data_IF_369029933280
#
_entry.id   IF_369029933280
#
_cell.length_a   1.000
_cell.length_b   1.000
_cell.length_c   1.000
_cell.angle_alpha   90.00
_cell.angle_beta   90.00
_cell.angle_gamma   90.00
#
_symmetry.space_group_name_H-M   'P 1'
#
loop_
_entity.id
_entity.type
_entity.pdbx_description
1 polymer ?
#
# COMPACT_ATOMS: atom_id res chain seq x y z
N UNK A 1 10.44 43.11 -17.29
CA UNK A 1 11.06 42.47 -16.08
C UNK A 1 10.60 40.92 -16.69
N UNK A 2 10.09 40.25 -17.91
CA UNK A 2 9.81 38.92 -17.89
C UNK A 2 10.59 38.07 -18.41
N UNK A 3 12.01 38.17 -18.40
CA UNK A 3 12.63 37.38 -19.42
C UNK A 3 13.07 36.52 -18.38
N UNK A 4 14.02 37.05 -16.70
CA UNK A 4 14.47 36.32 -15.90
C UNK A 4 13.55 35.00 -15.56
N UNK A 5 12.48 35.23 -15.34
CA UNK A 5 11.44 34.59 -15.03
C UNK A 5 11.04 33.21 -15.78
N UNK A 6 11.24 33.29 -17.33
CA UNK A 6 10.58 32.22 -18.22
C UNK A 6 12.54 31.23 -18.38
N UNK A 7 13.44 31.93 -18.28
CA UNK A 7 14.78 31.30 -18.46
C UNK A 7 14.91 30.24 -16.86
N UNK A 8 14.35 30.97 -15.86
CA UNK A 8 14.69 29.73 -14.31
C UNK A 8 13.58 28.69 -15.06
N UNK A 9 12.55 28.65 -15.30
CA UNK A 9 11.26 28.21 -15.68
C UNK A 9 12.19 26.85 -16.82
N UNK A 10 12.65 27.50 -17.71
CA UNK A 10 13.02 26.46 -18.83
C UNK A 10 14.45 25.23 -18.42
N UNK A 11 15.30 25.85 -17.47
CA UNK A 11 16.24 25.73 -16.74
C UNK A 11 15.79 24.37 -15.88
N UNK A 12 15.07 24.32 -14.99
CA UNK A 12 14.69 23.35 -14.13
C UNK A 12 13.55 22.37 -14.97
N UNK A 13 12.65 22.40 -15.83
CA UNK A 13 12.27 21.70 -16.46
C UNK A 13 13.10 21.04 -17.31
N UNK A 14 14.31 21.86 -17.61
CA UNK A 14 15.45 20.67 -18.22
C UNK A 14 16.65 19.76 -17.46
N UNK A 15 16.44 20.52 -16.64
CA UNK A 15 17.17 19.27 -15.22
C UNK A 15 16.08 18.25 -14.72
N UNK A 16 15.26 18.82 -14.74
CA UNK A 16 13.98 17.28 -14.38
C UNK A 16 13.68 16.69 -15.17
N UNK A 17 14.08 16.93 -16.85
CA UNK A 17 14.19 15.88 -17.68
C UNK A 17 14.97 14.84 -17.78
N UNK A 18 16.16 15.78 -17.63
CA UNK A 18 17.76 15.02 -17.57
C UNK A 18 17.42 13.78 -16.40
N UNK A 19 16.99 14.24 -15.40
CA UNK A 19 16.80 13.46 -14.00
C UNK A 19 16.27 12.32 -14.48
N UNK A 20 15.03 12.37 -15.37
CA UNK A 20 13.83 11.18 -15.10
C UNK A 20 14.64 10.65 -16.39
N UNK A 21 15.31 11.13 -17.53
CA UNK A 21 16.05 10.18 -18.36
C UNK A 21 17.32 9.58 -17.88
N UNK A 22 17.86 10.16 -16.88
CA UNK A 22 19.20 9.11 -15.95
C UNK A 22 18.37 8.41 -15.39
N UNK A 23 17.72 7.93 -14.92
CA UNK A 23 17.26 7.01 -14.33
C UNK A 23 16.50 6.06 -14.96
N UNK A 24 17.17 5.52 -16.25
CA UNK A 24 16.84 4.68 -16.96
C UNK A 24 18.04 3.68 -16.51
N UNK A 25 17.31 2.31 -15.98
CA UNK A 25 18.74 1.39 -15.56
C UNK A 25 19.45 1.42 -16.90
N UNK A 26 20.62 0.96 -17.26
CA UNK A 26 21.54 0.59 -17.98
C UNK A 26 20.60 -0.93 -18.35
N UNK A 27 20.38 -0.88 -19.60
CA UNK A 27 20.27 -2.49 -20.14
C UNK A 27 21.92 -2.89 -20.48
N UNK A 28 22.38 -3.67 -19.78
CA UNK A 28 23.28 -4.26 -19.70
C UNK A 28 23.43 -5.40 -20.76
N UNK A 29 23.98 -4.86 -21.78
CA UNK A 29 24.93 -6.09 -22.13
C UNK A 29 24.15 -7.48 -22.64
N UNK A 30 24.44 -7.38 -23.89
CA UNK A 30 24.32 -8.81 -24.35
C UNK A 30 25.23 -9.94 -24.46
N UNK A 31 24.77 -10.96 -23.76
CA UNK A 31 25.65 -11.82 -24.13
C UNK A 31 26.36 -12.55 -24.83
N UNK A 32 27.61 -12.70 -24.25
CA UNK A 32 28.90 -13.39 -25.07
C UNK A 32 28.26 -14.93 -25.85
N UNK A 33 28.75 -15.07 -26.73
CA UNK A 33 28.18 -16.07 -27.67
C UNK A 33 28.98 -17.67 -27.02
N UNK A 34 28.33 -17.94 -26.08
CA UNK A 34 28.90 -19.49 -25.47
C UNK A 34 28.94 -20.38 -26.57
N UNK A 35 30.28 -20.97 -26.12
CA UNK A 35 30.85 -22.45 -26.79
C UNK A 35 29.67 -23.51 -27.07
N UNK A 36 29.73 -24.02 -27.98
CA UNK A 36 28.87 -24.98 -28.17
C UNK A 36 29.26 -26.30 -27.71
N UNK A 37 28.52 -27.07 -26.78
CA UNK A 37 28.67 -28.11 -25.70
C UNK A 37 29.40 -29.68 -26.21
N UNK A 38 30.49 -29.63 -26.22
CA UNK A 38 30.84 -31.34 -25.78
C UNK A 38 29.61 -32.49 -26.74
N UNK A 39 29.84 -33.19 -27.83
CA UNK A 39 28.60 -34.14 -28.50
C UNK A 39 28.61 -35.24 -27.35
N UNK A 40 27.44 -35.13 -26.74
CA UNK A 40 26.91 -36.67 -25.38
C UNK A 40 26.49 -37.45 -26.84
N UNK A 41 27.04 -38.95 -26.24
CA UNK A 41 26.93 -39.93 -26.66
C UNK A 41 25.17 -40.68 -26.90
N UNK A 42 24.69 -40.95 -27.79
CA UNK A 42 23.46 -41.59 -27.69
C UNK A 42 23.22 -42.24 -26.30
N UNK A 43 22.04 -41.90 -25.83
CA UNK A 43 21.88 -42.19 -24.54
C UNK A 43 20.12 -43.02 -24.55
N UNK A 44 20.49 -44.41 -24.54
CA UNK A 44 18.91 -44.72 -24.68
C UNK A 44 17.71 -44.02 -24.40
N UNK A 45 17.08 -43.85 -25.42
CA UNK A 45 15.45 -43.56 -25.36
C UNK A 45 15.11 -43.49 -23.75
N UNK A 46 14.85 -43.30 -23.08
CA UNK A 46 13.99 -43.29 -21.60
C UNK A 46 12.49 -43.82 -22.25
N UNK A 47 11.49 -44.53 -21.78
CA UNK A 47 10.16 -44.43 -22.11
C UNK A 47 9.46 -43.36 -21.55
N UNK A 48 8.88 -43.12 -22.79
CA UNK A 48 7.61 -41.70 -22.83
C UNK A 48 7.04 -41.17 -21.56
N UNK A 49 8.20 -40.86 -20.73
CA UNK A 49 7.30 -40.32 -18.93
C UNK A 49 5.86 -39.73 -19.55
N UNK A 50 5.14 -40.25 -18.83
CA UNK A 50 3.61 -39.85 -19.23
C UNK A 50 3.76 -38.10 -19.11
N UNK A 51 3.60 -36.90 -19.59
CA UNK A 51 3.29 -35.76 -19.49
C UNK A 51 2.63 -35.19 -18.31
N UNK A 52 3.37 -34.69 -17.56
CA UNK A 52 2.97 -34.61 -16.35
C UNK A 52 1.72 -33.79 -16.82
N UNK A 53 0.52 -34.33 -15.40
CA UNK A 53 -0.47 -33.45 -15.54
C UNK A 53 -0.42 -32.01 -15.35
N UNK A 54 -1.13 -31.12 -15.80
CA UNK A 54 -1.11 -30.07 -15.97
C UNK A 54 -1.62 -29.68 -14.57
N UNK A 55 -0.85 -28.93 -13.79
CA UNK A 55 -1.27 -28.40 -12.60
C UNK A 55 -2.67 -27.73 -12.51
N UNK A 56 -3.62 -28.42 -11.72
CA UNK A 56 -4.47 -27.81 -11.63
C UNK A 56 -4.51 -26.58 -11.59
N UNK A 57 -5.58 -25.83 -12.48
CA UNK A 57 -6.00 -24.45 -12.70
C UNK A 57 -6.72 -23.88 -11.54
N UNK A 58 -5.99 -22.76 -11.03
CA UNK A 58 -6.43 -22.43 -10.09
C UNK A 58 -7.72 -22.05 -9.98
N UNK A 59 -8.47 -22.55 -9.53
CA UNK A 59 -10.05 -23.15 -10.22
C UNK A 59 -10.44 -21.70 -9.39
N UNK A 60 -11.79 -20.42 -9.16
CA UNK A 60 -12.46 -20.16 -8.70
C UNK A 60 -12.27 -19.72 -7.38
N UNK A 61 -11.23 -19.11 -7.07
CA UNK A 61 -11.11 -18.18 -5.68
C UNK A 61 -12.17 -16.80 -5.86
N UNK A 62 -13.02 -17.36 -4.92
CA UNK A 62 -14.03 -15.55 -5.33
C UNK A 62 -13.67 -14.00 -5.28
N UNK A 63 -13.74 -13.81 -6.37
CA UNK A 63 -13.00 -12.37 -6.55
C UNK A 63 -13.58 -11.48 -5.39
N UNK A 64 -12.85 -10.74 -5.17
CA UNK A 64 -13.32 -9.43 -3.95
C UNK A 64 -13.70 -8.39 -5.08
N UNK A 65 -15.44 -8.63 -4.73
CA UNK A 65 -16.09 -7.64 -5.37
C UNK A 65 -16.72 -6.37 -4.50
N UNK A 66 -16.74 -6.47 -2.97
CA UNK A 66 -17.36 -5.42 -2.11
C UNK A 66 -15.68 -5.54 -1.30
N UNK A 67 -16.01 -4.02 -0.61
CA UNK A 67 -15.05 -3.49 0.59
C UNK A 67 -16.50 -2.71 1.76
N UNK A 68 -16.39 -3.38 2.81
CA UNK A 68 -16.70 -3.06 4.12
C UNK A 68 -15.90 -2.32 4.99
N UNK A 69 -16.17 -1.37 6.21
CA UNK A 69 -15.17 -1.42 7.20
C UNK A 69 -15.62 -1.86 8.62
N UNK A 70 -15.11 -2.00 9.43
CA UNK A 70 -15.40 -2.46 10.60
C UNK A 70 -13.83 -1.52 11.76
N UNK A 71 -14.72 -1.57 13.20
CA UNK A 71 -13.62 -1.13 14.35
C UNK A 71 -12.99 -2.53 14.71
N UNK A 72 -11.60 -2.42 15.43
CA UNK A 72 -10.81 -3.48 15.75
C UNK A 72 -10.93 -2.49 17.49
N UNK A 73 -11.19 -3.48 18.20
CA UNK A 73 -11.06 -3.22 19.75
C UNK A 73 -10.10 -3.95 20.78
N UNK A 74 -9.67 -4.96 20.30
CA UNK A 74 -8.37 -5.94 20.79
C UNK A 74 -8.01 -6.74 19.96
N UNK A 75 -6.73 -7.05 20.13
CA UNK A 75 -6.00 -8.49 19.50
C UNK A 75 -6.97 -9.66 18.95
N UNK A 76 -7.18 -10.23 17.55
CA UNK A 76 -7.51 -10.96 17.47
C UNK A 76 -8.80 -11.19 17.57
N UNK A 77 -9.74 -9.66 17.42
CA UNK A 77 -11.06 -9.33 17.77
C UNK A 77 -11.53 -9.77 15.79
N UNK A 78 -11.29 -10.04 14.93
CA UNK A 78 -11.23 -9.96 13.15
C UNK A 78 -12.38 -10.96 13.19
N UNK A 79 -13.72 -10.85 12.98
CA UNK A 79 -14.60 -11.78 12.34
C UNK A 79 -14.27 -12.33 11.32
N UNK A 80 -14.10 -13.91 11.16
CA UNK A 80 -13.59 -14.88 9.94
C UNK A 80 -14.47 -14.77 8.78
N UNK A 81 -13.89 -15.52 8.13
CA UNK A 81 -14.93 -15.66 6.84
C UNK A 81 -15.03 -14.68 5.69
N UNK A 82 -14.32 -13.23 5.55
CA UNK A 82 -13.77 -12.30 4.94
C UNK A 82 -12.94 -13.00 3.56
N UNK A 83 -13.09 -12.57 2.57
CA UNK A 83 -12.40 -13.02 1.17
C UNK A 83 -10.47 -12.22 1.70
N UNK A 84 -10.51 -10.80 1.85
CA UNK A 84 -9.13 -10.09 2.27
C UNK A 84 -9.53 -9.27 3.83
N UNK A 85 -8.42 -9.08 4.40
CA UNK A 85 -8.43 -8.42 5.93
C UNK A 85 -7.50 -7.18 5.69
N UNK A 86 -7.99 -5.79 5.43
CA UNK A 86 -7.30 -4.43 5.27
C UNK A 86 -7.07 -4.13 6.73
N UNK A 87 -6.08 -3.55 6.71
CA UNK A 87 -5.86 -3.09 8.40
C UNK A 87 -5.36 -1.81 8.54
N UNK A 88 -6.04 -0.37 8.66
CA UNK A 88 -5.49 0.69 8.59
C UNK A 88 -4.66 1.05 9.93
N UNK A 89 -3.38 0.91 9.77
CA UNK A 89 -2.75 1.28 10.92
C UNK A 89 -1.51 2.64 11.07
N UNK A 90 -1.56 3.01 12.30
CA UNK A 90 -0.74 4.59 12.26
C UNK A 90 0.67 4.03 13.19
N UNK A 91 1.44 4.12 12.68
CA UNK A 91 2.96 3.75 13.23
C UNK A 91 3.35 4.94 14.32
N UNK A 92 2.36 5.92 14.71
CA UNK A 92 2.95 7.13 15.30
C UNK A 92 1.47 7.43 16.70
N UNK A 93 1.80 7.34 17.78
CA UNK A 93 0.36 7.69 18.59
C UNK A 93 0.00 9.08 18.76
N UNK A 94 -1.40 9.01 18.28
CA UNK A 94 -2.18 10.00 18.15
C UNK A 94 -2.83 10.36 19.60
N UNK A 95 -2.83 9.51 20.46
CA UNK A 95 -3.07 9.77 22.11
C UNK A 95 -2.31 10.62 22.63
N UNK A 96 -1.07 11.40 21.73
CA UNK A 96 -0.07 12.02 22.72
C UNK A 96 0.22 13.24 21.94
N UNK A 97 0.45 14.49 22.94
CA UNK A 97 0.85 15.88 22.18
C UNK A 97 1.93 15.13 21.19
N UNK A 98 2.52 16.51 20.55
CA UNK A 98 3.70 15.95 19.33
C UNK A 98 3.55 15.81 18.40
N UNK A 99 2.43 14.93 17.57
CA UNK A 99 2.31 14.71 16.42
C UNK A 99 2.62 15.97 15.69
N UNK A 100 3.35 15.60 14.59
CA UNK A 100 3.85 16.41 13.63
C UNK A 100 1.89 16.80 12.90
N UNK A 101 1.91 18.36 12.63
CA UNK A 101 0.86 18.72 12.32
C UNK A 101 0.34 18.27 10.81
N UNK A 102 1.50 17.59 9.97
CA UNK A 102 1.10 17.02 8.42
C UNK A 102 0.70 15.40 8.52
N UNK A 103 1.61 14.75 9.23
CA UNK A 103 1.10 13.57 9.70
C UNK A 103 -0.78 13.07 10.40
N UNK A 104 -1.46 14.26 11.44
CA UNK A 104 -1.92 14.51 11.99
C UNK A 104 -3.12 14.11 10.55
N UNK A 105 -2.90 15.49 9.85
CA UNK A 105 -3.43 15.64 8.48
C UNK A 105 -3.87 14.39 7.78
N UNK A 106 -2.78 13.71 7.46
CA UNK A 106 -3.04 12.53 6.87
C UNK A 106 -3.81 10.72 7.37
N UNK A 107 -3.48 11.27 9.03
CA UNK A 107 -4.58 10.36 9.39
C UNK A 107 -6.09 10.73 9.49
N UNK A 108 -6.22 11.90 9.62
CA UNK A 108 -7.60 12.27 9.46
C UNK A 108 -8.36 11.88 8.23
N UNK A 109 -7.08 12.05 7.30
CA UNK A 109 -7.77 12.12 6.28
C UNK A 109 -8.11 10.52 5.02
N UNK A 110 -6.93 10.02 5.44
CA UNK A 110 -7.18 8.39 5.46
C UNK A 110 -8.74 7.75 6.29
N UNK A 111 -8.44 7.90 7.08
CA UNK A 111 -9.99 7.59 8.07
C UNK A 111 -11.29 8.69 7.19
N UNK A 112 -11.01 9.53 7.01
CA UNK A 112 -12.42 10.35 6.23
C UNK A 112 -12.31 9.23 4.61
N UNK A 113 -11.04 8.90 3.96
CA UNK A 113 -11.04 8.71 2.67
C UNK A 113 -12.21 7.39 2.79
N UNK A 114 -11.65 6.32 4.11
CA UNK A 114 -12.19 5.07 4.50
C UNK A 114 -13.93 5.14 4.67
N UNK A 115 -14.23 5.97 5.40
CA UNK A 115 -15.47 6.24 5.97
C UNK A 115 -16.61 6.79 4.45
N UNK A 116 -16.17 7.71 3.83
CA UNK A 116 -16.98 8.32 2.93
C UNK A 116 -16.81 7.70 1.42
N UNK A 117 -15.98 6.21 1.49
CA UNK A 117 -15.81 5.50 0.41
C UNK A 117 -16.60 4.23 0.67
N UNK A 118 -16.59 3.66 1.69
CA UNK A 118 -16.72 2.56 2.12
C UNK A 118 -17.88 2.39 2.99
N UNK A 119 -18.96 1.18 3.06
CA UNK A 119 -20.09 1.48 4.37
C UNK A 119 -19.02 0.88 5.34
N UNK A 120 -19.96 0.94 6.65
CA UNK A 120 -19.97 0.24 7.78
C UNK A 120 -20.25 -1.30 8.02
N UNK A 121 -19.65 -1.74 8.36
CA UNK A 121 -20.24 -3.28 8.36
C UNK A 121 -21.69 -3.61 9.20
N UNK A 122 -22.06 -2.39 10.34
CA UNK A 122 -23.26 -2.43 10.70
C UNK A 122 -24.01 -2.12 9.85
N UNK A 123 -24.11 -1.25 8.79
CA UNK A 123 -24.94 -0.73 7.77
C UNK A 123 -25.37 -1.96 6.76
N UNK A 124 -24.50 -2.41 6.45
CA UNK A 124 -24.62 -3.79 5.40
C UNK A 124 -25.35 -4.90 6.35
N UNK A 125 -25.91 -4.97 7.38
CA UNK A 125 -26.69 -5.84 8.26
C UNK A 125 -25.44 -7.28 7.92
N UNK A 126 -26.86 -8.57 8.40
CA UNK A 126 -26.05 -10.24 7.92
C UNK A 126 -26.01 -10.19 6.36
N UNK A 127 -24.76 -11.19 6.56
CA UNK A 127 -24.10 -11.14 4.97
C UNK A 127 -24.07 -12.77 5.27
N UNK A 128 -24.27 -13.11 3.89
CA UNK A 128 -24.18 -14.76 3.66
C UNK A 128 -22.70 -14.81 3.88
N UNK A 129 -22.23 -16.16 3.88
CA UNK A 129 -20.71 -16.64 3.84
C UNK A 129 -20.45 -16.27 2.36
N UNK A 130 -21.13 -16.34 1.09
CA UNK A 130 -20.34 -16.32 0.09
C UNK A 130 -20.41 -14.80 -0.02
N UNK A 131 -21.07 -14.04 0.42
CA UNK A 131 -21.23 -12.54 0.40
C UNK A 131 -19.87 -11.75 1.42
N UNK A 132 -19.20 -12.60 2.32
CA UNK A 132 -18.13 -12.31 3.33
C UNK A 132 -17.04 -12.89 2.26
N UNK A 133 -17.18 -13.93 1.90
CA UNK A 133 -15.84 -14.46 0.92
C UNK A 133 -15.03 -13.54 -0.60
N UNK A 134 -16.54 -12.62 -0.99
CA UNK A 134 -16.23 -12.06 -1.45
C UNK A 134 -16.05 -10.36 -1.60
N UNK A 135 -15.81 -9.99 0.06
CA UNK A 135 -15.76 -9.09 0.51
C UNK A 135 -14.77 -8.71 1.31
N UNK A 136 -13.21 -7.80 1.11
CA UNK A 136 -12.48 -7.47 1.68
C UNK A 136 -12.84 -6.55 2.76
N UNK A 137 -13.16 -6.90 4.31
CA UNK A 137 -13.07 -6.41 5.07
C UNK A 137 -12.00 -5.20 6.10
N UNK A 138 -12.04 -3.78 6.21
CA UNK A 138 -11.27 -2.66 6.26
C UNK A 138 -11.29 -2.79 7.95
N UNK A 139 -10.47 -3.20 8.40
CA UNK A 139 -9.97 -2.96 10.02
C UNK A 139 -9.31 -1.88 10.39
N UNK A 140 -10.17 -1.05 11.11
CA UNK A 140 -9.66 -0.04 11.97
C UNK A 140 -9.56 0.07 13.66
N UNK A 141 -8.42 0.28 14.36
CA UNK A 141 -7.96 -0.17 15.90
C UNK A 141 -8.90 1.42 16.01
N UNK A 142 -9.67 0.95 17.14
CA UNK A 142 -10.55 1.95 17.90
C UNK A 142 -10.79 1.38 19.03
N UNK A 143 -10.90 2.38 20.16
CA UNK A 143 -10.79 2.44 22.02
C UNK A 143 -12.34 1.65 22.26
N UNK A 144 -13.13 1.62 21.42
CA UNK A 144 -14.31 1.23 21.75
C UNK A 144 -15.55 0.91 20.52
N UNK A 145 -16.36 -0.34 20.07
CA UNK A 145 -17.36 -0.66 19.57
C UNK A 145 -18.44 0.83 19.58
N UNK A 146 -18.89 0.82 18.29
CA UNK A 146 -20.04 1.78 18.18
C UNK A 146 -18.98 3.06 18.08
N UNK A 147 -18.25 3.70 18.17
CA UNK A 147 -17.30 4.94 18.47
C UNK A 147 -17.42 5.38 16.81
N UNK A 148 -17.87 6.91 16.88
CA UNK A 148 -17.61 7.16 15.08
C UNK A 148 -15.61 7.22 15.15
N UNK A 149 -15.65 6.52 13.74
CA UNK A 149 -14.17 6.71 13.14
C UNK A 149 -13.75 8.03 13.03
N UNK A 150 -12.81 8.50 13.76
CA UNK A 150 -12.44 9.40 14.11
C UNK A 150 -10.69 9.77 15.16
N UNK A 151 -10.33 10.30 14.65
CA UNK A 151 -8.67 10.00 15.30
C UNK A 151 -8.85 10.25 16.65
N UNK A 152 -9.38 10.92 17.57
CA UNK A 152 -9.50 10.87 19.07
C UNK A 152 -10.04 9.37 19.50
N UNK A 153 -10.39 9.33 18.85
CA UNK A 153 -11.46 7.50 19.17
C UNK A 153 -10.30 6.65 18.70
N UNK A 154 -8.89 6.52 18.15
CA UNK A 154 -8.35 6.03 17.33
C UNK A 154 -6.95 4.99 18.73
N UNK A 155 -7.13 3.74 18.38
CA UNK A 155 -6.33 2.98 19.02
C UNK A 155 -4.90 2.87 18.54
N UNK A 156 -4.06 3.90 18.74
CA UNK A 156 -2.62 3.98 19.32
C UNK A 156 -1.78 2.81 19.28
N UNK A 157 -1.92 2.20 20.52
CA UNK A 157 -1.51 1.19 21.20
C UNK A 157 -1.75 -0.42 20.43
N UNK A 158 -3.25 -0.22 20.01
CA UNK A 158 -3.72 -1.45 19.38
C UNK A 158 -3.39 -1.44 18.08
N UNK A 159 -2.91 -0.56 17.34
CA UNK A 159 -2.53 -0.08 16.09
C UNK A 159 -0.99 -1.01 15.85
N UNK A 160 -0.14 -0.29 16.91
CA UNK A 160 1.50 -0.55 16.90
C UNK A 160 1.33 -1.91 17.62
N UNK A 161 0.78 -2.86 18.28
CA UNK A 161 0.57 -4.30 18.03
C UNK A 161 1.14 -4.67 16.74
N UNK A 162 -0.28 -4.32 15.73
CA UNK A 162 -0.89 -5.04 14.78
C UNK A 162 0.67 -4.74 14.24
N UNK A 163 1.20 -3.42 13.95
CA UNK A 163 2.21 -3.30 13.01
C UNK A 163 3.37 -4.11 13.58
N UNK A 164 4.15 -4.19 14.76
CA UNK A 164 4.97 -5.20 15.26
C UNK A 164 4.74 -6.54 14.87
N UNK A 165 3.43 -7.01 15.06
CA UNK A 165 3.58 -8.92 14.58
C UNK A 165 3.76 -8.62 12.78
N UNK A 166 3.38 -7.73 12.01
CA UNK A 166 3.25 -7.90 10.82
C UNK A 166 4.86 -7.98 10.11
N UNK A 167 5.32 -6.53 10.95
CA UNK A 167 6.64 -6.89 10.83
C UNK A 167 7.83 -7.67 11.16
N UNK A 168 7.03 -8.11 12.49
CA UNK A 168 7.98 -9.78 12.65
C UNK A 168 7.59 -10.79 11.48
N UNK A 169 6.35 -11.06 10.97
CA UNK A 169 5.81 -11.75 9.85
C UNK A 169 7.26 -11.61 8.77
N UNK A 170 7.40 -10.49 8.29
CA UNK A 170 8.47 -9.79 6.92
C UNK A 170 9.72 -10.17 7.48
N UNK A 171 10.05 -10.01 8.66
CA UNK A 171 11.63 -9.73 8.85
C UNK A 171 12.18 -10.23 8.35
N UNK A 172 11.60 -12.00 8.26
CA UNK A 172 13.03 -12.74 7.39
C UNK A 172 13.06 -13.26 5.77
N UNK A 173 11.81 -12.99 5.35
CA UNK A 173 11.68 -12.77 3.99
C UNK A 173 11.53 -11.32 2.92
N UNK A 174 11.39 -10.34 3.80
CA UNK A 174 11.03 -8.82 2.85
C UNK A 174 11.81 -7.86 4.33
N UNK A 175 13.02 -7.83 4.56
CA UNK A 175 13.31 -7.28 5.92
C UNK A 175 13.34 -5.52 5.54
N UNK A 176 13.20 -4.97 4.44
CA UNK A 176 12.64 -3.89 3.59
C UNK A 176 11.37 -3.48 3.90
N UNK A 177 9.75 -4.29 3.91
CA UNK A 177 8.96 -3.97 4.59
C UNK A 177 9.21 -3.58 5.86
N UNK A 178 9.52 -4.59 6.88
CA UNK A 178 10.11 -4.44 8.71
C UNK A 178 9.92 -3.21 8.66
N UNK A 179 11.21 -3.05 8.10
CA UNK A 179 12.17 -1.72 8.67
C UNK A 179 10.78 -0.47 8.63
N UNK A 180 10.60 -0.27 7.10
CA UNK A 180 9.58 0.65 6.60
C UNK A 180 8.46 0.80 7.49
N UNK A 181 8.04 -0.53 8.06
CA UNK A 181 6.40 -0.47 8.85
C UNK A 181 6.95 0.13 10.28
N UNK A 182 8.00 0.11 10.75
CA UNK A 182 8.86 0.50 11.96
C UNK A 182 9.40 2.30 11.82
N UNK A 183 9.60 2.62 11.01
CA UNK A 183 10.81 3.52 10.71
C UNK A 183 9.42 4.91 10.74
N UNK A 184 8.47 4.34 9.60
CA UNK A 184 7.82 5.59 8.66
C UNK A 184 6.67 5.91 9.43
N UNK A 185 5.91 6.88 9.52
CA UNK A 185 4.80 7.40 10.53
C UNK A 185 3.51 6.55 9.80
N UNK A 186 3.56 6.11 8.95
CA UNK A 186 2.33 5.58 8.25
C UNK A 186 1.39 7.38 7.85
N UNK A 187 0.23 6.91 7.04
CA UNK A 187 -0.77 5.99 7.58
C UNK A 187 -0.36 4.44 6.72
N UNK A 188 -0.48 3.12 7.36
CA UNK A 188 -0.42 2.02 6.27
C UNK A 188 -1.56 1.39 6.10
N UNK A 189 -1.96 0.81 4.93
CA UNK A 189 -2.69 -0.19 4.37
C UNK A 189 -2.04 -1.46 4.05
N UNK A 190 -2.53 -2.30 4.83
CA UNK A 190 -1.88 -3.52 4.52
C UNK A 190 -3.24 -4.79 4.42
N UNK A 191 -3.32 -5.27 3.58
CA UNK A 191 -4.18 -6.59 3.14
C UNK A 191 -3.33 -7.47 3.31
N UNK A 192 -4.71 -9.10 4.15
CA UNK A 192 -3.72 -10.16 4.43
C UNK A 192 -5.10 -10.81 3.71
N UNK A 193 -4.68 -11.89 3.63
CA UNK A 193 -5.46 -13.51 2.67
C UNK A 193 -6.88 -14.09 3.89
N UNK A 194 -5.85 -13.80 5.10
CA UNK A 194 -6.97 -14.27 6.96
C UNK A 194 -6.38 -13.64 7.36
N UNK A 195 -6.98 -13.59 8.83
CA UNK A 195 -6.88 -12.57 10.30
C UNK A 195 -5.54 -12.65 10.53
N UNK A 196 -5.08 -11.72 11.22
CA UNK A 196 -3.60 -11.45 11.65
C UNK A 196 -3.35 -12.93 12.63
N UNK A 197 -4.10 -13.04 13.54
CA UNK A 197 -3.84 -14.17 14.64
C UNK A 197 -4.20 -15.62 13.83
N UNK A 198 -4.25 -15.80 12.62
CA UNK A 198 -4.23 -17.10 11.87
C UNK A 198 -3.58 -17.09 10.91
N UNK A 199 -2.28 -16.23 11.06
CA UNK A 199 -0.93 -16.83 10.09
C UNK A 199 -0.28 -17.58 11.20
N UNK A 200 0.06 -18.09 10.82
CA UNK A 200 1.04 -19.09 10.60
C UNK A 200 2.74 -18.62 10.79
N UNK A 201 3.71 -19.95 10.85
CA UNK A 201 4.91 -19.65 10.22
C UNK A 201 5.16 -19.83 8.73
N UNK A 202 3.76 -19.88 7.59
CA UNK A 202 3.75 -19.97 6.26
C UNK A 202 4.37 -18.53 5.97
N UNK A 203 5.52 -18.71 4.66
CA UNK A 203 4.94 -17.49 4.18
C UNK A 203 3.91 -16.89 3.88
N UNK A 204 3.59 -15.37 4.33
CA UNK A 204 2.74 -14.64 3.92
C UNK A 204 2.50 -13.74 2.85
N UNK A 205 1.55 -13.95 2.25
CA UNK A 205 0.75 -13.14 1.23
C UNK A 205 0.37 -11.50 1.27
N UNK A 206 1.04 -10.69 1.62
CA UNK A 206 0.55 -9.26 1.82
C UNK A 206 0.44 -8.17 0.80
N UNK A 207 -0.49 -7.21 0.38
CA UNK A 207 -0.95 -6.47 -0.20
C UNK A 207 -0.33 -5.31 1.03
N UNK A 208 0.50 -3.75 0.48
CA UNK A 208 0.92 -2.68 1.50
C UNK A 208 1.06 -1.49 0.50
N UNK A 209 0.27 -0.67 1.26
CA UNK A 209 0.60 0.72 1.01
C UNK A 209 1.47 1.05 2.37
N UNK A 210 2.25 2.30 2.07
CA UNK A 210 3.08 3.27 2.46
C UNK A 210 2.46 4.67 2.10
N UNK A 211 1.74 5.30 3.12
CA UNK A 211 1.35 6.81 2.79
C UNK A 211 1.99 7.79 3.42
N UNK A 212 2.65 7.29 4.09
CA UNK A 212 3.81 8.31 5.04
C UNK A 212 4.53 9.56 4.00
N UNK A 213 4.94 9.68 2.89
CA UNK A 213 4.95 11.01 1.85
C UNK A 213 3.69 11.28 1.01
N UNK A 214 2.64 10.53 1.46
CA UNK A 214 1.13 10.73 0.01
C UNK A 214 0.45 11.99 0.66
N UNK A 215 0.74 13.16 -0.09
CA UNK A 215 0.07 14.69 0.22
C UNK A 215 -1.74 14.29 0.60
N UNK A 216 -1.61 15.05 1.26
CA UNK A 216 -3.48 14.56 1.92
C UNK A 216 -4.51 14.55 1.21
N UNK A 217 -4.54 15.18 -0.14
CA UNK A 217 -5.17 15.17 -0.70
C UNK A 217 -5.12 14.59 -2.32
N UNK A 218 -4.38 13.65 -2.20
CA UNK A 218 -4.15 12.57 -2.86
C UNK A 218 -4.94 11.02 -2.00
N UNK A 219 -4.78 11.26 -0.90
CA UNK A 219 -5.17 9.83 -0.12
C UNK A 219 -6.49 9.23 -0.17
N UNK A 220 -7.50 9.74 -0.75
CA UNK A 220 -9.00 9.08 -1.76
C UNK A 220 -8.33 8.49 -2.84
N UNK A 221 -7.69 9.14 -4.11
CA UNK A 221 -7.35 8.54 -5.06
C UNK A 221 -6.41 7.42 -4.77
N UNK A 222 -5.68 7.00 -3.47
CA UNK A 222 -4.57 5.85 -3.27
C UNK A 222 -5.80 5.30 -2.96
N UNK A 223 -6.99 5.49 -1.80
CA UNK A 223 -7.78 3.91 -1.60
C UNK A 223 -8.18 3.81 -2.41
N UNK A 224 -9.16 4.63 -3.23
CA UNK A 224 -9.66 4.46 -4.50
C UNK A 224 -9.09 3.55 -5.20
N UNK A 225 -7.54 3.48 -5.50
CA UNK A 225 -6.71 2.75 -6.55
C UNK A 225 -6.71 1.28 -5.80
N UNK A 226 -6.40 1.25 -4.35
CA UNK A 226 -5.71 0.35 -3.74
C UNK A 226 -7.01 -0.39 -3.58
N UNK A 227 -8.18 -0.03 -3.57
CA UNK A 227 -9.55 -0.93 -3.46
C UNK A 227 -9.48 -1.51 -4.61
N UNK A 228 -9.47 -0.53 -6.08
CA UNK A 228 -9.83 -1.76 -7.06
C UNK A 228 -8.40 -2.35 -7.89
N UNK A 229 -7.50 -2.42 -6.89
CA UNK A 229 -5.88 -3.52 -7.27
C UNK A 229 -6.47 -4.63 -6.28
N UNK A 230 -7.75 -5.00 -5.44
CA UNK A 230 -7.60 -6.07 -4.56
C UNK A 230 -8.64 -7.02 -5.98
N UNK A 231 -9.72 -6.17 -6.51
CA UNK A 231 -10.56 -6.25 -7.22
C UNK A 231 -10.33 -7.20 -8.58
N UNK A 232 -9.55 -6.80 -8.78
CA UNK A 232 -8.28 -7.02 -9.94
C UNK A 232 -7.94 -8.72 -10.13
N UNK A 233 -7.03 -8.78 -9.01
CA UNK A 233 -5.85 -9.01 -9.34
C UNK A 233 -6.07 -9.96 -7.56
N UNK A 234 -6.07 -11.21 -6.95
CA UNK A 234 -5.50 -11.85 -6.63
C UNK A 234 -3.86 -11.73 -5.29
N UNK A 235 -4.16 -11.60 -4.13
CA UNK A 235 -2.97 -11.38 -3.25
C UNK A 235 -2.23 -12.73 -3.42
N UNK A 236 -0.94 -13.07 -4.53
CA UNK A 236 -0.41 -13.91 -4.53
C UNK A 236 0.99 -14.13 -3.75
N UNK A 237 1.33 -12.78 -4.07
CA UNK A 237 3.23 -12.60 -3.08
C UNK A 237 2.95 -11.32 -2.10
N UNK A 238 3.82 -10.91 -1.55
CA UNK A 238 4.46 -9.88 -0.90
C UNK A 238 4.41 -8.83 -1.73
N UNK A 239 3.28 -7.66 -2.14
CA UNK A 239 3.42 -6.35 -2.74
C UNK A 239 2.99 -5.58 -2.57
N UNK A 240 4.16 -4.53 -3.08
CA UNK A 240 4.10 -2.91 -2.48
C UNK A 240 3.37 -2.65 -4.00
N UNK A 241 1.82 -1.89 -2.93
CA UNK A 241 1.06 -1.12 -3.80
C UNK A 241 1.93 0.14 -4.31
N UNK A 242 1.95 0.38 -5.56
CA UNK A 242 3.05 1.52 -6.19
C UNK A 242 1.99 1.66 -7.45
N UNK A 243 0.73 2.49 -7.83
CA UNK A 243 -0.01 3.33 -8.88
C UNK A 243 0.92 4.32 -9.47
N UNK A 244 1.34 4.28 -10.50
CA UNK A 244 1.62 5.37 -11.45
C UNK A 244 1.07 6.28 -11.72
N UNK A 245 -0.29 6.15 -11.63
CA UNK A 245 -0.85 7.22 -11.77
C UNK A 245 -0.60 8.07 -10.27
N UNK A 246 -0.74 7.08 -9.24
CA UNK A 246 -0.96 7.84 -8.29
C UNK A 246 0.71 8.20 -7.78
N UNK A 247 1.15 7.85 -8.06
CA UNK A 247 2.63 8.56 -8.12
C UNK A 247 3.00 9.60 -9.11
N UNK A 248 2.16 10.22 -9.64
CA UNK A 248 2.35 11.18 -10.59
C UNK A 248 2.12 11.65 -10.27
N UNK A 249 0.23 11.61 -9.52
CA UNK A 249 -0.66 12.97 -9.04
C UNK A 249 0.11 12.86 -7.42
N UNK A 250 0.70 12.58 -6.87
CA UNK A 250 1.64 12.84 -5.68
C UNK A 250 2.43 13.38 -6.14
N UNK A 251 3.53 13.35 -7.34
CA UNK A 251 4.32 14.39 -7.80
C UNK A 251 4.15 16.08 -7.66
N UNK A 252 2.86 15.88 -8.65
CA UNK A 252 2.20 17.35 -9.07
C UNK A 252 1.91 17.99 -7.81
N UNK A 253 1.18 17.26 -7.09
CA UNK A 253 0.72 17.82 -5.89
C UNK A 253 1.88 18.68 -5.07
N UNK A 254 3.03 17.26 -4.54
CA UNK A 254 4.09 17.81 -3.80
C UNK A 254 4.79 19.06 -4.70
N UNK A 255 4.93 19.20 -5.22
CA UNK A 255 5.29 20.30 -6.60
C UNK A 255 4.67 21.54 -6.59
N UNK A 256 3.30 21.38 -6.81
CA UNK A 256 2.21 22.68 -5.92
C UNK A 256 2.30 23.12 -4.92
N UNK A 257 2.21 22.48 -3.94
CA UNK A 257 2.66 22.89 -2.45
C UNK A 257 3.91 23.52 -2.22
N UNK A 258 5.31 23.06 -2.72
CA UNK A 258 6.16 23.60 -2.32
C UNK A 258 6.59 24.65 -3.24
N UNK A 259 6.23 24.93 -4.55
CA UNK A 259 5.81 26.41 -5.46
C UNK A 259 5.07 26.98 -4.50
N UNK A 260 4.33 27.01 -4.15
CA UNK A 260 3.24 28.09 -3.17
C UNK A 260 4.10 28.38 -2.07
N UNK A 261 4.62 27.57 -1.38
CA UNK A 261 5.58 27.98 -0.21
C UNK A 261 7.09 29.32 -0.49
N UNK A 262 7.66 28.86 -1.71
CA UNK A 262 8.24 30.16 -2.07
C UNK A 262 7.76 31.09 -2.70
N UNK A 263 6.80 31.30 -3.16
CA UNK A 263 5.98 32.50 -3.64
C UNK A 263 6.00 33.14 -2.47
N UNK A 264 5.32 32.27 -1.67
CA UNK A 264 5.08 33.42 -0.35
C UNK A 264 6.84 33.44 0.42
N UNK A 265 7.15 32.98 0.63
CA UNK A 265 8.25 33.47 1.12
C UNK A 265 8.90 34.90 -0.03
N UNK A 266 8.91 34.12 -0.85
CA UNK A 266 9.45 35.72 -1.57
C UNK A 266 8.59 36.67 -2.06
N UNK A 267 7.68 37.07 -1.61
CA UNK A 267 7.16 38.15 -1.46
C UNK A 267 7.05 39.03 0.06
N UNK A 268 7.23 38.07 1.19
CA UNK A 268 7.54 38.61 1.94
C UNK A 268 9.24 39.32 2.31
N UNK A 269 9.59 38.45 0.94
CA UNK A 269 11.43 39.20 0.82
C UNK A 269 10.96 40.25 0.25
N UNK A 270 10.71 41.27 -0.66
CA UNK A 270 10.49 42.17 -1.74
C UNK A 270 9.88 43.25 -0.75
N UNK A 271 10.73 44.35 -0.54
CA UNK A 271 10.15 45.14 0.41
C UNK A 271 9.33 46.29 -1.17
N UNK A 272 7.76 46.43 -0.23
CA UNK A 272 7.04 47.29 -1.14
C UNK A 272 8.01 48.51 -1.36
#
# INVERSE_FOLDING_TARGET
>A
MTGKAAHLLKTVLTVLVILLLSACPQIERAEEPREPPAAERPEEAPPPMAAPEPPPTRGDEPGISRHAWDLLTHMDAEEQGFGMYTYVLFARRVDRPGLAADVEQRYEKILEAITGTTLGLPELGEMTSRQKEETNLLYVPALAPGRELRLANYNSPLALRYLAEIARLCRDDNPEIAERLEQRPGPFLITLSQPLGQIGAAPVNLLYADLSSTHTAAINEVVTAYKARLTREPVAEIERFVSLRTALLNLVLNADANLRLVKVALAEWVPQ
#
